data_IF_632573333558
#
_entry.id   IF_632573333558
#
_cell.length_a   1.000
_cell.length_b   1.000
_cell.length_c   1.000
_cell.angle_alpha   90.00
_cell.angle_beta   90.00
_cell.angle_gamma   90.00
#
_symmetry.space_group_name_H-M   'P 1'
#
loop_
_entity.id
_entity.type
_entity.pdbx_description
1 polymer ?
#
# COMPACT_ATOMS: atom_id res chain seq x y z
N UNK A 1 14.43 42.62 19.64
CA UNK A 1 14.18 44.08 19.58
C UNK A 1 14.50 44.20 21.49
N UNK A 2 13.71 43.39 22.24
CA UNK A 2 14.02 43.73 23.61
C UNK A 2 15.94 42.82 24.53
N UNK A 3 16.22 42.40 23.75
CA UNK A 3 17.17 41.42 24.10
C UNK A 3 18.11 42.36 23.49
N UNK A 4 18.20 42.48 22.29
CA UNK A 4 19.32 43.92 21.84
C UNK A 4 19.24 45.33 22.80
N UNK A 5 18.32 46.03 23.02
CA UNK A 5 17.94 46.84 23.76
C UNK A 5 18.49 46.45 24.79
N UNK A 6 18.67 45.59 25.99
CA UNK A 6 19.47 45.28 27.14
C UNK A 6 20.90 45.40 27.21
N UNK A 7 21.10 44.42 26.30
CA UNK A 7 23.00 44.63 25.31
C UNK A 7 23.32 45.68 25.43
N UNK A 8 23.03 46.44 24.49
CA UNK A 8 23.16 47.87 24.15
C UNK A 8 23.32 48.99 25.60
N UNK A 9 22.02 48.42 26.38
CA UNK A 9 22.42 49.55 27.31
C UNK A 9 23.07 48.82 28.92
N UNK A 10 23.49 47.67 28.81
CA UNK A 10 24.39 47.02 30.18
C UNK A 10 25.52 47.52 29.11
N UNK A 11 26.23 46.96 27.75
CA UNK A 11 27.18 47.49 27.37
C UNK A 11 27.64 49.08 27.58
N UNK A 12 26.81 49.78 27.47
CA UNK A 12 27.02 51.57 28.00
C UNK A 12 27.10 51.53 28.92
N UNK A 13 26.53 50.91 30.24
CA UNK A 13 26.23 51.11 31.63
C UNK A 13 28.32 50.37 31.98
N UNK A 14 28.88 49.35 31.70
CA UNK A 14 29.53 48.43 31.26
C UNK A 14 30.95 49.71 31.24
N UNK A 15 30.55 50.60 30.04
CA UNK A 15 31.93 51.03 29.37
C UNK A 15 32.14 52.07 30.12
N UNK A 16 31.04 52.97 30.45
CA UNK A 16 31.10 54.10 31.70
C UNK A 16 31.37 53.94 32.96
N UNK A 17 31.33 52.96 33.52
CA UNK A 17 32.39 52.19 34.51
C UNK A 17 33.67 51.16 34.49
N UNK A 18 33.93 51.21 33.32
CA UNK A 18 34.90 50.66 32.73
C UNK A 18 36.50 51.75 33.44
N UNK A 19 36.27 53.20 32.79
CA UNK A 19 37.22 54.07 33.30
C UNK A 19 37.68 54.03 34.60
N UNK A 20 37.06 53.30 35.48
CA UNK A 20 37.35 53.54 36.66
C UNK A 20 37.63 52.39 37.25
N UNK A 21 37.19 51.41 36.74
CA UNK A 21 37.49 49.62 37.44
C UNK A 21 37.90 48.78 36.36
N UNK A 22 39.20 48.03 36.95
CA UNK A 22 39.45 47.06 35.66
C UNK A 22 38.54 46.01 35.66
N UNK A 23 38.04 45.92 36.52
CA UNK A 23 36.91 44.89 36.90
C UNK A 23 35.48 44.84 36.23
N UNK A 24 35.12 46.35 35.57
CA UNK A 24 34.25 46.60 34.46
C UNK A 24 34.43 45.87 33.37
N UNK A 25 36.19 46.64 32.87
CA UNK A 25 36.31 46.23 31.62
C UNK A 25 36.46 44.42 31.23
N UNK A 26 36.70 43.72 32.93
CA UNK A 26 36.95 42.44 32.53
C UNK A 26 35.24 41.76 31.89
N UNK A 27 33.81 41.84 32.53
CA UNK A 27 32.90 41.95 32.64
C UNK A 27 32.16 42.13 30.48
N UNK A 28 33.12 43.13 30.64
CA UNK A 28 32.42 43.73 29.42
C UNK A 28 33.18 42.80 27.94
N UNK A 29 34.36 42.67 28.05
CA UNK A 29 35.00 41.27 27.35
C UNK A 29 34.22 40.17 27.56
N UNK A 30 34.07 39.84 28.71
CA UNK A 30 32.93 38.57 28.81
C UNK A 30 31.77 38.86 27.81
N UNK A 31 31.01 39.66 28.10
CA UNK A 31 29.74 39.86 28.05
C UNK A 31 29.57 39.94 25.96
N UNK A 32 31.04 40.68 25.33
CA UNK A 32 31.13 40.68 24.18
C UNK A 32 31.61 39.30 23.49
N UNK A 33 32.49 38.59 24.60
CA UNK A 33 32.60 37.27 24.24
C UNK A 33 31.23 36.17 24.02
N UNK A 34 30.34 36.03 25.18
CA UNK A 34 29.14 35.64 25.36
C UNK A 34 28.47 35.86 24.00
N UNK A 35 28.28 37.39 23.56
CA UNK A 35 27.45 37.59 22.58
C UNK A 35 27.99 36.97 21.13
N UNK A 36 29.16 37.25 21.28
CA UNK A 36 29.98 36.56 19.76
C UNK A 36 29.71 34.61 19.83
N UNK A 37 29.66 34.44 20.39
CA UNK A 37 29.50 32.85 20.59
C UNK A 37 28.55 32.50 20.39
N UNK A 38 27.30 33.28 20.63
CA UNK A 38 25.61 33.21 20.52
C UNK A 38 25.83 33.22 19.26
N UNK A 39 26.04 34.62 18.47
CA UNK A 39 25.72 34.74 17.03
C UNK A 39 26.25 34.13 16.03
N UNK A 40 27.65 32.79 16.64
CA UNK A 40 28.67 31.86 15.60
C UNK A 40 27.56 31.31 15.77
N UNK A 41 27.04 30.58 16.68
CA UNK A 41 25.84 28.93 16.90
C UNK A 41 25.15 29.75 16.12
N UNK A 42 24.49 30.29 16.13
CA UNK A 42 23.39 31.00 15.66
C UNK A 42 23.37 31.05 13.93
N UNK A 43 24.55 31.55 14.09
CA UNK A 43 24.56 31.87 12.42
C UNK A 43 25.06 30.00 11.81
N UNK A 44 25.86 29.09 12.51
CA UNK A 44 26.15 27.66 12.49
C UNK A 44 24.68 26.79 12.06
N UNK A 45 23.77 27.42 13.25
CA UNK A 45 22.69 26.71 13.15
C UNK A 45 21.60 26.92 11.90
N UNK A 46 21.85 28.21 11.17
CA UNK A 46 21.28 29.50 10.37
C UNK A 46 21.69 28.26 9.02
N UNK A 47 22.93 28.30 9.26
CA UNK A 47 23.97 27.43 7.85
C UNK A 47 23.54 25.85 7.35
N UNK A 48 23.17 25.07 8.77
CA UNK A 48 22.27 24.15 8.70
C UNK A 48 21.31 23.90 7.90
N UNK A 49 20.36 24.89 8.22
CA UNK A 49 19.04 24.80 7.95
C UNK A 49 19.26 25.18 6.52
N UNK A 50 19.83 26.19 6.08
CA UNK A 50 20.56 26.70 4.20
C UNK A 50 20.63 25.18 3.74
N UNK A 51 21.60 24.52 3.79
CA UNK A 51 22.02 23.54 3.67
C UNK A 51 21.23 22.10 3.38
N UNK A 52 20.03 21.46 4.10
CA UNK A 52 19.36 20.75 4.09
C UNK A 52 17.92 21.36 3.15
N UNK A 53 18.11 22.85 3.09
CA UNK A 53 17.10 23.09 2.18
C UNK A 53 17.67 22.98 0.38
N UNK A 54 18.95 23.38 0.65
CA UNK A 54 19.94 23.20 -0.56
C UNK A 54 19.53 21.92 -0.85
N UNK A 55 19.89 20.59 -0.15
CA UNK A 55 19.72 19.05 -0.35
C UNK A 55 18.33 19.08 -0.54
N UNK A 56 17.20 19.58 -1.02
CA UNK A 56 15.82 19.12 -0.77
C UNK A 56 15.66 19.33 -1.91
N UNK A 57 16.17 20.60 -2.49
CA UNK A 57 15.95 21.19 -3.82
C UNK A 57 16.67 20.64 -5.05
N UNK A 58 17.74 19.77 -4.57
CA UNK A 58 18.95 19.34 -5.57
C UNK A 58 17.73 17.63 -5.51
N UNK A 59 17.05 17.15 -4.86
CA UNK A 59 16.49 16.11 -4.44
C UNK A 59 16.99 14.81 -3.70
N UNK A 60 17.84 14.91 -2.93
CA UNK A 60 18.10 14.29 -2.06
C UNK A 60 17.79 13.49 -1.26
N UNK A 61 17.20 12.23 -1.10
CA UNK A 61 16.63 11.85 -0.07
C UNK A 61 17.11 11.96 1.11
N UNK A 62 15.97 11.68 2.30
CA UNK A 62 16.48 11.98 3.65
C UNK A 62 16.89 12.98 4.38
N UNK A 63 16.70 14.21 4.65
CA UNK A 63 17.16 15.13 4.86
C UNK A 63 15.97 15.41 6.71
N UNK A 64 16.86 14.85 7.66
CA UNK A 64 16.22 15.10 9.27
C UNK A 64 17.44 15.77 9.71
N UNK A 65 16.90 16.97 10.36
CA UNK A 65 17.19 17.97 11.12
C UNK A 65 16.91 17.43 12.52
N UNK A 66 17.94 17.23 13.37
CA UNK A 66 17.38 17.21 15.11
C UNK A 66 16.71 18.04 15.50
N UNK A 67 15.36 17.97 15.89
CA UNK A 67 14.68 19.27 16.19
C UNK A 67 15.29 19.62 18.09
N UNK A 68 16.04 19.27 18.78
CA UNK A 68 16.31 19.00 19.99
C UNK A 68 17.66 19.84 19.79
N UNK A 69 18.65 19.88 19.03
CA UNK A 69 19.31 21.10 18.57
C UNK A 69 19.26 22.39 18.09
N UNK A 70 18.08 23.15 17.90
CA UNK A 70 17.34 24.05 17.62
C UNK A 70 16.17 24.87 19.13
N UNK A 71 16.57 26.01 18.77
CA UNK A 71 15.69 26.72 19.54
C UNK A 71 15.14 27.65 19.09
N UNK A 72 14.16 28.50 19.72
CA UNK A 72 12.77 29.16 19.43
C UNK A 72 12.41 29.29 17.71
N UNK A 73 12.29 30.04 17.29
CA UNK A 73 12.28 30.19 15.66
C UNK A 73 12.87 29.95 15.11
N UNK A 74 14.20 29.15 15.29
CA UNK A 74 15.08 28.05 13.99
C UNK A 74 14.46 26.67 14.75
N UNK A 75 14.07 26.31 15.33
CA UNK A 75 13.08 25.02 15.82
C UNK A 75 11.81 24.75 15.21
N UNK A 76 11.28 25.72 14.70
CA UNK A 76 9.78 25.95 14.05
C UNK A 76 10.04 25.65 12.44
N UNK A 77 11.36 26.59 12.07
CA UNK A 77 11.74 26.27 10.80
C UNK A 77 12.06 24.96 10.65
N UNK A 78 13.48 24.01 11.65
CA UNK A 78 13.51 22.86 11.85
C UNK A 78 12.39 21.99 11.43
N UNK A 79 11.22 21.79 12.04
CA UNK A 79 9.95 21.20 12.20
C UNK A 79 9.33 21.22 10.23
N UNK A 80 9.35 22.44 10.17
CA UNK A 80 8.72 23.04 8.94
C UNK A 80 9.44 22.23 7.32
N UNK A 81 11.00 22.60 7.94
CA UNK A 81 11.59 21.76 6.88
C UNK A 81 11.61 20.37 7.21
N UNK A 82 11.43 19.65 8.52
CA UNK A 82 11.77 18.13 8.00
C UNK A 82 10.04 17.88 7.75
N UNK A 83 8.74 18.43 7.31
CA UNK A 83 7.95 18.29 7.46
C UNK A 83 7.62 18.16 5.78
N UNK A 84 7.99 18.72 5.29
CA UNK A 84 8.11 19.28 3.97
C UNK A 84 9.34 17.96 3.22
N UNK A 85 10.25 17.94 3.66
CA UNK A 85 11.28 16.59 3.22
C UNK A 85 10.19 15.55 3.17
N UNK A 86 9.46 14.96 4.36
CA UNK A 86 8.69 14.14 4.66
C UNK A 86 7.93 14.11 3.21
N UNK A 87 7.03 15.04 3.31
CA UNK A 87 5.66 15.22 2.13
C UNK A 87 6.31 15.21 0.56
N UNK A 88 7.61 15.78 0.46
CA UNK A 88 8.19 15.24 -0.69
C UNK A 88 8.73 13.96 -0.93
N UNK A 89 9.02 13.32 0.12
CA UNK A 89 9.34 11.82 0.02
C UNK A 89 8.34 10.78 -0.46
N UNK A 90 7.73 11.02 0.41
CA UNK A 90 5.88 10.41 0.15
C UNK A 90 5.56 10.55 -1.58
N UNK A 91 5.36 11.68 -1.99
CA UNK A 91 4.86 12.63 -3.04
C UNK A 91 5.88 11.69 -4.13
N UNK A 92 6.98 11.56 -4.15
CA UNK A 92 7.72 10.91 -5.16
C UNK A 92 8.03 9.42 -5.03
N UNK A 93 7.35 8.56 -4.35
CA UNK A 93 7.24 7.30 -3.62
C UNK A 93 6.00 6.88 -4.11
N UNK A 94 4.90 7.83 -4.29
CA UNK A 94 3.69 7.47 -4.79
C UNK A 94 3.20 7.76 -6.36
N UNK A 95 3.92 9.09 -7.06
CA UNK A 95 4.69 9.15 -8.13
C UNK A 95 5.33 7.88 -8.93
N UNK A 96 6.18 7.27 -8.38
CA UNK A 96 7.83 6.47 -8.92
C UNK A 96 6.45 4.79 -8.41
N UNK A 97 5.44 4.83 -7.94
CA UNK A 97 4.59 3.83 -7.54
C UNK A 97 3.45 3.44 -8.58
N UNK A 98 2.94 4.76 -8.95
CA UNK A 98 2.03 5.17 -10.27
C UNK A 98 3.03 4.98 -11.23
N UNK A 99 4.14 5.31 -11.43
CA UNK A 99 4.93 4.70 -12.93
C UNK A 99 5.05 3.85 -13.60
N UNK A 100 5.88 3.13 -12.38
CA UNK A 100 5.81 1.21 -12.17
C UNK A 100 4.13 0.77 -12.63
N UNK A 101 3.66 0.99 -11.78
CA UNK A 101 1.89 0.33 -11.95
C UNK A 101 2.18 1.04 -13.92
N UNK A 102 2.03 1.95 -14.20
CA UNK A 102 1.78 2.07 -15.68
C UNK A 102 2.92 1.11 -16.55
N UNK A 103 3.92 0.61 -16.36
CA UNK A 103 5.06 0.02 -17.08
C UNK A 103 4.53 -1.03 -17.09
N UNK A 104 4.38 -1.65 -15.71
CA UNK A 104 3.96 -3.31 -15.11
C UNK A 104 2.57 -3.69 -16.39
N UNK A 105 2.00 -2.51 -16.19
CA UNK A 105 0.08 -2.57 -17.03
C UNK A 105 0.60 -3.05 -18.30
N UNK A 106 1.16 -2.01 -18.98
CA UNK A 106 1.81 -2.05 -20.53
C UNK A 106 2.43 -3.54 -20.93
N UNK A 107 3.12 -3.67 -20.00
CA UNK A 107 4.48 -4.89 -20.26
C UNK A 107 3.48 -6.38 -20.24
N UNK A 108 2.81 -6.34 -18.97
CA UNK A 108 2.13 -7.66 -18.60
C UNK A 108 0.76 -7.79 -19.00
N UNK A 109 -0.02 -7.20 -18.95
CA UNK A 109 -0.94 -7.34 -19.86
C UNK A 109 -1.22 -7.41 -20.75
N UNK A 110 -0.28 -6.76 -22.15
CA UNK A 110 -0.45 -6.75 -22.85
C UNK A 110 0.04 -7.98 -23.53
N UNK A 111 0.75 -8.68 -22.76
CA UNK A 111 1.62 -10.55 -23.05
C UNK A 111 -0.35 -11.11 -22.41
N UNK A 112 -0.44 -10.82 -21.88
CA UNK A 112 -1.95 -11.65 -21.06
C UNK A 112 -3.10 -11.21 -21.90
N UNK A 113 -2.99 -10.03 -22.66
CA UNK A 113 -3.98 -10.24 -23.49
C UNK A 113 -3.60 -10.89 -24.90
N UNK A 114 -2.43 -10.73 -25.69
CA UNK A 114 -1.95 -11.24 -26.79
C UNK A 114 -2.14 -12.74 -26.93
N UNK A 115 -2.08 -13.52 -25.81
CA UNK A 115 -2.19 -15.20 -25.23
C UNK A 115 -3.71 -15.37 -25.59
N UNK A 116 -4.58 -15.30 -25.26
CA UNK A 116 -5.93 -15.97 -24.92
C UNK A 116 -6.31 -15.03 -26.76
N UNK A 117 -6.48 -13.81 -27.02
CA UNK A 117 -6.56 -13.01 -28.43
C UNK A 117 -6.06 -13.97 -29.52
N UNK A 118 -4.43 -14.07 -29.81
CA UNK A 118 -3.89 -15.34 -30.49
C UNK A 118 -4.89 -16.62 -30.53
N UNK A 119 -5.16 -17.00 -29.49
CA UNK A 119 -5.85 -18.50 -29.74
C UNK A 119 -6.95 -18.38 -30.23
N UNK A 120 -7.65 -17.27 -29.80
CA UNK A 120 -9.17 -17.05 -30.13
C UNK A 120 -8.69 -17.19 -32.08
N UNK A 121 -8.02 -15.61 -32.27
CA UNK A 121 -8.12 -15.71 -33.79
C UNK A 121 -7.25 -17.79 -34.52
N UNK A 122 -6.74 -17.79 -33.89
CA UNK A 122 -6.44 -19.58 -34.34
C UNK A 122 -7.65 -20.37 -34.54
N UNK A 123 -8.42 -20.61 -33.65
CA UNK A 123 -9.32 -21.50 -33.35
C UNK A 123 -11.05 -21.35 -34.60
N UNK A 124 -10.93 -19.64 -34.51
CA UNK A 124 -11.59 -19.08 -35.60
C UNK A 124 -11.63 -19.33 -36.88
N UNK A 125 -9.87 -19.30 -37.70
CA UNK A 125 -9.58 -19.75 -38.71
C UNK A 125 -9.42 -20.94 -39.02
N UNK A 126 -9.37 -21.98 -38.25
CA UNK A 126 -9.45 -23.90 -37.66
C UNK A 126 -11.21 -24.02 -38.06
N UNK A 127 -11.82 -23.31 -37.69
CA UNK A 127 -13.73 -22.95 -37.71
C UNK A 127 -14.05 -23.03 -39.22
N UNK A 128 -13.56 -21.99 -40.00
CA UNK A 128 -13.47 -21.64 -41.02
C UNK A 128 -13.44 -22.48 -42.61
N UNK A 129 -12.08 -23.22 -42.22
CA UNK A 129 -11.37 -24.25 -42.92
C UNK A 129 -12.11 -26.21 -42.46
N UNK A 130 -12.58 -26.35 -41.37
CA UNK A 130 -13.51 -27.63 -40.66
C UNK A 130 -15.02 -27.81 -41.27
N UNK A 131 -15.34 -26.00 -41.57
CA UNK A 131 -16.83 -25.96 -41.35
C UNK A 131 -17.90 -26.33 -40.18
N UNK A 132 -18.85 -25.99 -40.23
CA UNK A 132 -18.95 -25.48 -38.62
C UNK A 132 -20.25 -27.11 -38.14
N UNK A 133 -20.38 -27.77 -38.86
CA UNK A 133 -21.21 -29.27 -38.46
C UNK A 133 -20.37 -30.13 -37.76
N UNK A 134 -19.01 -29.96 -38.02
CA UNK A 134 -17.98 -31.19 -37.33
C UNK A 134 -17.85 -30.88 -35.84
N UNK A 135 -17.33 -32.38 -35.30
CA UNK A 135 -17.48 -32.49 -33.48
C UNK A 135 -16.46 -31.40 -33.20
N UNK A 136 -15.48 -31.32 -34.21
CA UNK A 136 -14.34 -30.74 -33.78
C UNK A 136 -14.35 -28.64 -34.13
N UNK A 137 -15.47 -28.68 -34.84
CA UNK A 137 -16.17 -27.00 -34.93
C UNK A 137 -16.64 -27.08 -33.45
N UNK A 138 -17.63 -28.05 -32.97
CA UNK A 138 -18.08 -27.51 -31.11
C UNK A 138 -16.91 -27.26 -30.80
N UNK A 139 -15.75 -27.85 -30.75
CA UNK A 139 -15.14 -28.02 -29.63
C UNK A 139 -13.98 -26.54 -30.38
N UNK A 140 -13.86 -26.18 -30.92
CA UNK A 140 -13.22 -24.74 -31.30
C UNK A 140 -14.09 -23.88 -30.49
N UNK A 141 -15.26 -23.52 -31.08
CA UNK A 141 -16.07 -22.86 -30.38
C UNK A 141 -15.94 -22.44 -28.62
N UNK A 142 -16.05 -23.61 -28.26
CA UNK A 142 -15.93 -24.35 -26.77
C UNK A 142 -14.56 -23.44 -26.22
N UNK A 143 -13.36 -23.62 -27.17
CA UNK A 143 -11.87 -23.11 -26.72
C UNK A 143 -12.54 -21.26 -27.21
N UNK A 144 -13.19 -21.45 -27.83
CA UNK A 144 -13.08 -20.08 -28.35
C UNK A 144 -14.15 -18.76 -27.42
N UNK A 145 -15.04 -19.39 -26.95
CA UNK A 145 -15.91 -19.13 -25.48
C UNK A 145 -14.90 -18.94 -23.86
N UNK A 146 -13.92 -20.26 -23.79
CA UNK A 146 -13.33 -19.79 -22.46
C UNK A 146 -12.33 -18.74 -23.05
N UNK A 147 -11.58 -18.67 -24.04
CA UNK A 147 -10.52 -17.88 -24.36
C UNK A 147 -11.06 -16.00 -24.59
N UNK A 148 -12.24 -16.13 -24.57
CA UNK A 148 -12.81 -14.84 -24.75
C UNK A 148 -13.84 -14.33 -23.09
N UNK A 149 -14.09 -15.29 -22.59
CA UNK A 149 -14.44 -14.97 -21.34
C UNK A 149 -13.40 -14.69 -20.24
N UNK A 150 -11.97 -15.81 -20.19
CA UNK A 150 -10.62 -15.27 -19.72
C UNK A 150 -10.33 -13.81 -20.07
N UNK A 151 -10.05 -13.46 -21.25
CA UNK A 151 -10.10 -12.22 -22.14
C UNK A 151 -10.92 -10.85 -21.55
N UNK A 152 -12.30 -11.32 -21.40
CA UNK A 152 -13.20 -10.44 -20.59
C UNK A 152 -12.39 -9.95 -19.25
N UNK A 153 -12.70 -11.32 -18.31
CA UNK A 153 -11.87 -10.82 -17.13
C UNK A 153 -10.50 -10.15 -16.76
N UNK A 154 -9.77 -10.81 -17.48
CA UNK A 154 -8.31 -9.70 -17.63
C UNK A 154 -8.71 -8.27 -17.60
N UNK A 155 -9.52 -7.37 -18.69
CA UNK A 155 -10.21 -5.91 -18.46
C UNK A 155 -10.39 -6.26 -17.75
N UNK A 156 -11.76 -6.75 -16.97
CA UNK A 156 -12.27 -6.03 -15.78
C UNK A 156 -11.37 -5.90 -15.14
N UNK A 157 -10.97 -6.88 -14.19
CA UNK A 157 -9.56 -6.70 -13.30
C UNK A 157 -8.49 -5.44 -13.88
N UNK A 158 -7.97 -5.39 -14.83
CA UNK A 158 -7.44 -4.12 -15.29
C UNK A 158 -7.66 -2.98 -15.35
N UNK A 159 -9.16 -2.59 -15.47
CA UNK A 159 -10.29 -1.56 -15.19
C UNK A 159 -10.09 -1.29 -13.94
N UNK A 160 -10.28 -1.95 -12.92
CA UNK A 160 -10.59 -2.10 -11.30
C UNK A 160 -8.73 -1.62 -10.60
N UNK A 161 -8.34 -2.44 -11.37
CA UNK A 161 -6.97 -2.03 -11.03
C UNK A 161 -6.23 -0.69 -10.72
N UNK A 162 -6.84 0.15 -12.13
CA UNK A 162 -6.80 1.42 -12.40
C UNK A 162 -7.23 2.13 -11.47
N UNK A 163 -8.66 1.70 -11.36
CA UNK A 163 -9.41 2.70 -10.77
C UNK A 163 -9.14 2.75 -9.61
N UNK A 164 -8.60 1.45 -8.76
CA UNK A 164 -8.43 1.32 -7.38
C UNK A 164 -7.05 1.90 -7.12
N UNK A 165 -5.92 2.06 -7.98
CA UNK A 165 -4.49 3.02 -7.90
C UNK A 165 -4.92 3.96 -8.39
N UNK A 166 -5.67 4.92 -8.75
CA UNK A 166 -6.20 6.06 -9.08
C UNK A 166 -7.09 7.13 -7.85
N UNK A 167 -7.46 5.99 -7.16
CA UNK A 167 -8.36 6.60 -6.08
C UNK A 167 -9.91 7.27 -6.59
N UNK A 168 -10.19 6.96 -7.42
CA UNK A 168 -11.12 7.72 -8.24
C UNK A 168 -12.28 6.66 -8.04
N UNK A 169 -12.56 6.02 -7.26
CA UNK A 169 -13.53 5.27 -6.59
C UNK A 169 -14.54 5.56 -5.42
N UNK A 170 -15.53 6.07 -5.97
CA UNK A 170 -17.25 6.88 -5.55
C UNK A 170 -17.03 5.55 -4.90
N UNK A 171 -16.88 5.23 -3.09
CA UNK A 171 -17.53 4.46 -2.11
C UNK A 171 -18.94 5.20 -1.73
N UNK A 172 -19.56 3.78 -1.64
CA UNK A 172 -20.62 4.15 -0.86
C UNK A 172 -20.68 2.89 0.62
N UNK A 173 -20.29 4.25 1.51
CA UNK A 173 -20.32 3.41 2.97
C UNK A 173 -21.67 3.01 3.48
N UNK A 174 -21.82 2.31 3.66
CA UNK A 174 -23.19 1.55 4.68
C UNK A 174 -22.47 1.11 5.80
N UNK A 175 -23.36 0.51 6.71
CA UNK A 175 -22.86 -0.46 7.97
C UNK A 175 -23.25 -1.70 7.37
N UNK A 176 -22.56 -2.51 7.29
CA UNK A 176 -22.56 -4.00 7.20
C UNK A 176 -22.14 -4.98 7.95
N UNK A 177 -23.38 -6.13 7.68
CA UNK A 177 -23.21 -7.17 8.83
C UNK A 177 -21.86 -8.55 8.26
N UNK A 178 -20.75 -8.20 9.01
CA UNK A 178 -19.90 -9.09 8.22
C UNK A 178 -19.93 -10.34 8.17
N UNK A 179 -20.61 -10.99 9.39
CA UNK A 179 -21.01 -12.49 9.82
C UNK A 179 -21.91 -12.82 8.13
N UNK A 180 -23.24 -12.65 7.73
CA UNK A 180 -23.67 -12.34 6.72
C UNK A 180 -23.18 -12.20 5.46
N UNK A 181 -22.31 -11.06 5.54
CA UNK A 181 -21.52 -11.42 4.31
C UNK A 181 -20.86 -12.18 3.67
N UNK A 182 -19.69 -12.86 5.15
CA UNK A 182 -18.84 -14.00 4.49
C UNK A 182 -19.76 -15.29 4.10
N UNK A 183 -20.82 -14.96 5.02
CA UNK A 183 -21.41 -16.66 4.83
C UNK A 183 -22.09 -16.58 3.68
N UNK A 184 -22.73 -15.42 3.20
CA UNK A 184 -22.97 -15.62 1.47
C UNK A 184 -22.14 -15.83 0.34
N UNK A 185 -20.79 -15.06 0.97
CA UNK A 185 -19.71 -15.40 -0.20
C UNK A 185 -19.53 -16.95 -0.54
N UNK A 186 -19.24 -17.61 0.94
CA UNK A 186 -18.69 -19.29 1.39
C UNK A 186 -19.89 -19.89 0.10
N UNK A 187 -21.01 -19.74 0.74
CA UNK A 187 -22.24 -20.05 0.09
C UNK A 187 -22.15 -19.98 -1.42
N UNK A 188 -21.77 -18.93 -2.16
CA UNK A 188 -21.36 -19.05 -3.41
C UNK A 188 -19.90 -19.94 -4.33
N UNK A 189 -19.38 -20.24 -2.78
CA UNK A 189 -18.32 -20.77 -3.63
C UNK A 189 -18.32 -21.99 -3.26
N UNK A 190 -19.54 -22.58 -2.44
CA UNK A 190 -19.16 -23.69 -2.17
C UNK A 190 -18.88 -25.27 -3.34
N UNK A 191 -19.53 -24.64 -4.46
CA UNK A 191 -19.21 -25.87 -5.60
C UNK A 191 -17.74 -26.29 -5.76
N UNK A 192 -17.31 -24.65 -5.90
CA UNK A 192 -15.69 -24.76 -6.25
C UNK A 192 -15.04 -25.54 -4.98
N UNK A 193 -14.99 -25.07 -3.65
CA UNK A 193 -14.70 -25.59 -2.80
C UNK A 193 -14.84 -27.60 -3.05
N UNK A 194 -16.24 -27.97 -3.27
CA UNK A 194 -16.36 -29.31 -2.78
C UNK A 194 -15.43 -29.94 -4.13
N UNK A 195 -15.13 -29.28 -5.43
CA UNK A 195 -14.50 -30.10 -6.32
C UNK A 195 -13.28 -30.36 -5.84
N UNK A 196 -12.46 -29.83 -4.79
CA UNK A 196 -11.16 -29.68 -4.12
C UNK A 196 -11.18 -30.50 -3.21
N UNK A 197 -12.50 -30.49 -2.56
CA UNK A 197 -12.91 -30.82 -1.39
C UNK A 197 -11.47 -29.97 -0.19
N UNK A 198 -12.56 -28.91 -0.56
CA UNK A 198 -11.88 -27.81 0.53
C UNK A 198 -12.88 -27.94 1.67
N UNK A 199 -12.77 -27.63 3.01
CA UNK A 199 -13.82 -27.81 3.94
C UNK A 199 -14.01 -26.32 4.68
N UNK A 200 -14.64 -25.78 4.50
CA UNK A 200 -14.90 -23.99 4.95
C UNK A 200 -14.82 -24.24 6.38
N UNK A 201 -14.10 -23.70 7.28
CA UNK A 201 -14.67 -23.81 8.48
C UNK A 201 -15.02 -22.29 9.40
N UNK A 202 -15.99 -21.48 9.34
CA UNK A 202 -16.16 -19.97 9.42
C UNK A 202 -16.65 -20.13 11.46
N UNK A 203 -14.94 -19.45 12.12
CA UNK A 203 -15.49 -18.75 13.48
C UNK A 203 -15.90 -17.77 13.75
N UNK A 204 -17.03 -17.37 13.87
CA UNK A 204 -17.94 -16.12 14.41
C UNK A 204 -17.73 -15.87 15.42
N UNK A 205 -17.89 -14.29 16.02
CA UNK A 205 -18.06 -13.98 17.22
C UNK A 205 -20.06 -14.05 17.73
N UNK A 206 -20.19 -14.58 18.66
CA UNK A 206 -21.27 -14.91 19.68
C UNK A 206 -22.15 -13.83 18.93
N UNK A 207 -22.11 -12.11 18.49
CA UNK A 207 -23.13 -11.49 18.47
C UNK A 207 -22.29 -11.25 16.72
N UNK A 208 -23.45 -10.30 16.53
CA UNK A 208 -23.49 -9.70 14.66
C UNK A 208 -22.58 -8.58 14.89
N UNK A 209 -21.74 -8.81 14.10
CA UNK A 209 -20.22 -7.67 14.05
C UNK A 209 -20.90 -7.04 12.79
N UNK A 210 -21.02 -5.58 12.83
CA UNK A 210 -20.93 -4.60 11.83
C UNK A 210 -19.64 -3.47 11.57
N UNK A 211 -19.60 -3.26 10.63
CA UNK A 211 -18.92 -2.22 9.90
C UNK A 211 -19.23 -1.63 9.00
N UNK A 212 -18.71 -0.22 9.24
CA UNK A 212 -19.20 0.81 8.13
C UNK A 212 -17.97 0.46 6.69
N UNK A 213 -18.41 0.02 5.86
CA UNK A 213 -17.91 -0.33 4.35
C UNK A 213 -18.60 -0.13 2.76
N UNK A 214 -18.15 -0.51 1.96
CA UNK A 214 -18.94 -0.52 0.87
C UNK A 214 -18.78 -2.05 0.64
N UNK A 215 -20.31 -1.80 0.64
CA UNK A 215 -20.83 -3.65 -0.12
C UNK A 215 -20.31 -4.72 -0.56
N UNK A 216 -20.55 -3.55 -2.00
CA UNK A 216 -19.91 -4.29 -3.35
C UNK A 216 -18.50 -4.35 -3.49
N UNK A 217 -17.95 -3.50 -3.04
CA UNK A 217 -16.20 -3.34 -3.14
C UNK A 217 -15.67 -4.38 -1.54
N UNK A 218 -16.36 -4.37 -0.76
CA UNK A 218 -15.71 -5.39 0.16
C UNK A 218 -16.39 -7.50 -0.19
N UNK A 219 -17.51 -7.01 -1.30
CA UNK A 219 -17.65 -8.15 -1.36
C UNK A 219 -16.78 -8.90 -2.67
N UNK A 220 -16.19 -7.61 -3.63
CA UNK A 220 -15.54 -7.93 -4.31
C UNK A 220 -13.36 -8.35 -3.77
N UNK A 221 -13.38 -7.92 -2.80
CA UNK A 221 -12.40 -8.34 -1.50
C UNK A 221 -12.40 -9.72 -1.47
N UNK A 222 -13.60 -10.33 -1.37
CA UNK A 222 -13.60 -12.01 -0.17
C UNK A 222 -14.12 -12.73 -1.77
N UNK A 223 -14.49 -12.05 -3.18
CA UNK A 223 -14.17 -13.14 -4.26
C UNK A 223 -13.20 -13.11 -4.64
N UNK A 224 -12.16 -11.96 -4.70
CA UNK A 224 -10.74 -12.09 -5.16
C UNK A 224 -10.09 -13.48 -4.32
N UNK A 225 -10.07 -13.05 -3.04
CA UNK A 225 -9.33 -13.95 -1.59
C UNK A 225 -9.98 -15.47 -1.82
N UNK A 226 -11.82 -15.94 -2.13
CA UNK A 226 -12.09 -17.19 -2.18
C UNK A 226 -11.74 -17.88 -3.52
N UNK A 227 -11.66 -16.67 -4.35
CA UNK A 227 -10.89 -17.61 -5.86
C UNK A 227 -9.48 -17.94 -5.56
N UNK A 228 -8.75 -16.81 -5.36
CA UNK A 228 -7.21 -17.60 -4.58
C UNK A 228 -6.97 -18.59 -4.07
N UNK A 229 -7.97 -18.88 -2.76
CA UNK A 229 -8.14 -19.90 -2.12
C UNK A 229 -8.72 -21.49 -2.98
N UNK A 230 -10.03 -20.90 -3.45
CA UNK A 230 -10.10 -22.55 -4.26
C UNK A 230 -9.92 -22.66 -5.32
N UNK A 231 -8.51 -21.62 -5.94
CA UNK A 231 -7.11 -22.03 -7.22
C UNK A 231 -5.92 -22.95 -6.55
N UNK A 232 -5.71 -21.99 -5.58
CA UNK A 232 -3.99 -22.27 -4.73
C UNK A 232 -4.58 -23.23 -3.56
N UNK A 233 -5.47 -23.79 -2.85
CA UNK A 233 -5.21 -24.36 -1.83
C UNK A 233 -5.14 -25.70 -2.05
N UNK A 234 -4.61 -26.13 -1.07
CA UNK A 234 -3.98 -28.17 -1.02
C UNK A 234 -5.81 -28.78 -1.46
N UNK A 235 -5.76 -29.46 -1.80
CA UNK A 235 -7.08 -30.89 -1.72
C UNK A 235 -6.97 -30.66 -0.73
N UNK A 236 -8.65 -31.62 -0.04
CA UNK A 236 -8.56 -32.25 0.79
C UNK A 236 -8.24 -31.41 2.30
N UNK A 237 -8.17 -30.39 2.09
CA UNK A 237 -7.90 -28.97 3.24
C UNK A 237 -9.23 -28.59 4.02
N UNK A 238 -8.96 -27.99 4.97
CA UNK A 238 -9.68 -27.21 5.85
C UNK A 238 -9.08 -25.30 5.54
N UNK A 239 -10.09 -24.41 5.08
CA UNK A 239 -10.05 -23.11 4.69
C UNK A 239 -10.76 -22.70 6.02
N UNK A 240 -10.11 -21.77 7.14
CA UNK A 240 -10.51 -21.04 8.13
C UNK A 240 -10.67 -19.65 8.22
N UNK A 241 -12.05 -19.53 8.51
CA UNK A 241 -12.28 -18.25 8.28
C UNK A 241 -12.36 -17.60 9.70
N UNK A 242 -11.77 -16.46 10.19
CA UNK A 242 -12.21 -16.00 11.83
C UNK A 242 -12.64 -14.79 11.68
N UNK A 243 -13.80 -14.46 11.94
CA UNK A 243 -13.91 -12.91 12.29
C UNK A 243 -14.16 -12.92 14.08
N UNK A 244 -13.32 -11.93 14.32
CA UNK A 244 -13.27 -11.14 16.03
C UNK A 244 -13.85 -9.61 15.99
N UNK A 245 -14.07 -9.90 16.99
CA UNK A 245 -14.00 -8.09 17.68
C UNK A 245 -12.96 -7.94 18.72
N UNK A 246 -12.47 -6.91 18.30
CA UNK A 246 -11.27 -6.33 19.78
C UNK A 246 -11.71 -5.13 20.02
N UNK A 247 -11.95 -4.94 20.94
CA UNK A 247 -12.03 -3.61 21.71
C UNK A 247 -12.73 -2.35 20.76
N UNK A 248 -12.01 -2.14 19.49
CA UNK A 248 -12.37 -1.05 18.47
C UNK A 248 -12.07 -1.66 17.01
N UNK A 249 -11.55 -2.81 16.99
CA UNK A 249 -11.69 -3.31 15.75
C UNK A 249 -12.32 -4.08 15.33
N UNK A 250 -12.49 -4.59 14.10
CA UNK A 250 -13.19 -6.16 13.11
C UNK A 250 -11.95 -6.76 12.64
N UNK A 251 -11.67 -7.99 13.28
CA UNK A 251 -10.21 -8.21 12.36
C UNK A 251 -11.08 -10.43 11.77
N UNK A 252 -10.79 -9.89 10.55
CA UNK A 252 -11.00 -10.98 9.45
C UNK A 252 -9.94 -11.93 9.46
N UNK A 253 -9.74 -13.22 9.49
CA UNK A 253 -8.64 -13.98 9.02
C UNK A 253 -8.79 -14.95 7.96
N UNK A 254 -8.45 -14.82 6.70
CA UNK A 254 -8.77 -16.17 6.36
C UNK A 254 -7.19 -17.05 5.80
N UNK A 255 -7.12 -18.22 5.98
CA UNK A 255 -6.08 -19.18 6.38
C UNK A 255 -6.47 -21.01 5.24
N UNK A 256 -5.16 -20.68 4.81
CA UNK A 256 -5.69 -22.12 4.14
C UNK A 256 -3.97 -22.26 4.11
N UNK A 257 -3.74 -23.95 3.25
CA UNK A 257 -2.52 -24.43 2.87
C UNK A 257 -2.31 -24.54 1.65
N UNK A 258 -1.04 -24.11 0.84
CA UNK A 258 -0.94 -23.57 -0.41
C UNK A 258 -0.46 -24.92 -0.97
N UNK A 259 -1.15 -25.25 -1.94
CA UNK A 259 -0.72 -26.73 -2.94
C UNK A 259 0.71 -26.54 -3.83
N UNK A 260 1.14 -25.45 -3.29
CA UNK A 260 2.52 -25.03 -3.73
C UNK A 260 3.05 -24.67 -2.76
N UNK A 261 4.48 -25.05 -2.69
CA UNK A 261 5.96 -24.60 -1.79
C UNK A 261 5.59 -22.77 -2.52
N UNK A 262 5.61 -21.64 -1.34
CA UNK A 262 5.29 -20.56 -1.42
C UNK A 262 7.03 -19.55 -1.39
N UNK A 263 7.38 -20.39 -2.26
CA UNK A 263 9.43 -19.39 -2.26
C UNK A 263 9.60 -18.21 -2.68
N UNK A 264 8.75 -17.38 -2.39
CA UNK A 264 8.34 -15.80 -1.98
C UNK A 264 7.71 -15.25 -0.86
N UNK A 265 8.41 -14.00 -0.36
CA UNK A 265 7.77 -13.51 0.32
C UNK A 265 6.25 -12.56 -0.14
N UNK A 266 6.09 -12.33 1.55
CA UNK A 266 4.63 -11.83 1.21
C UNK A 266 4.74 -10.36 0.20
N UNK A 267 5.72 -9.41 0.68
CA UNK A 267 6.26 -8.13 0.11
C UNK A 267 5.84 -8.49 -1.66
N UNK A 268 6.53 -9.93 -1.89
CA UNK A 268 6.91 -9.85 -3.30
C UNK A 268 5.73 -10.40 -4.14
N UNK A 269 4.78 -11.27 -2.95
CA UNK A 269 3.69 -11.70 -3.47
C UNK A 269 2.54 -10.90 -3.89
N UNK A 270 2.60 -9.56 -2.94
CA UNK A 270 1.70 -8.83 -3.01
C UNK A 270 1.97 -7.56 -3.87
N UNK A 271 3.10 -7.72 -5.05
CA UNK A 271 3.01 -6.95 -5.75
C UNK A 271 2.46 -7.24 -7.25
N UNK A 272 2.35 -6.55 -8.24
CA UNK A 272 1.19 -6.81 -8.87
C UNK A 272 1.55 -7.22 -9.99
N UNK A 273 0.60 -8.14 -10.75
CA UNK A 273 1.54 -9.28 -11.68
C UNK A 273 2.03 -10.28 -11.61
N UNK A 274 2.81 -10.29 -10.14
CA UNK A 274 3.52 -11.34 -9.64
C UNK A 274 2.64 -12.41 -9.52
N UNK A 275 3.46 -13.96 -10.04
CA UNK A 275 2.32 -15.24 -9.97
C UNK A 275 3.74 -15.86 -8.71
N UNK A 276 3.71 -16.92 -8.45
CA UNK A 276 4.41 -17.72 -7.77
C UNK A 276 5.03 -18.71 -8.76
N UNK A 277 6.16 -18.93 -9.07
CA UNK A 277 6.89 -19.63 -10.26
C UNK A 277 6.45 -20.86 -10.67
N UNK A 278 5.58 -21.72 -9.91
CA UNK A 278 4.67 -22.42 -10.19
C UNK A 278 3.47 -22.65 -10.75
N UNK A 279 2.84 -21.16 -10.69
CA UNK A 279 1.66 -21.09 -10.98
C UNK A 279 1.57 -20.09 -12.00
N UNK A 280 2.28 -19.72 -12.79
CA UNK A 280 2.39 -19.82 -14.34
C UNK A 280 1.29 -20.07 -15.13
N UNK A 281 1.51 -21.35 -15.25
CA UNK A 281 0.77 -22.03 -15.97
C UNK A 281 -1.24 -22.36 -15.36
N UNK A 282 -1.30 -21.85 -14.34
CA UNK A 282 -2.53 -21.64 -13.70
C UNK A 282 -3.27 -20.25 -14.03
N UNK A 283 -4.49 -20.48 -13.94
CA UNK A 283 -5.87 -18.77 -14.84
C UNK A 283 -5.10 -18.27 -13.87
N UNK A 284 -5.03 -17.40 -13.78
CA UNK A 284 -5.16 -15.86 -13.12
C UNK A 284 -4.45 -14.40 -13.84
N UNK A 285 -5.29 -13.29 -13.26
CA UNK A 285 -4.28 -12.18 -13.78
C UNK A 285 -3.06 -11.57 -13.00
N UNK A 286 -2.67 -12.09 -11.57
CA UNK A 286 -2.04 -11.69 -10.51
C UNK A 286 -2.27 -10.43 -9.74
N UNK A 287 -3.53 -10.15 -10.20
CA UNK A 287 -4.12 -8.64 -9.86
C UNK A 287 -4.82 -8.74 -8.26
N UNK A 288 -5.66 -10.33 -8.51
CA UNK A 288 -6.67 -10.19 -7.27
C UNK A 288 -5.60 -9.94 -6.18
N UNK A 289 -5.02 -10.11 -5.65
CA UNK A 289 -4.89 -9.55 -4.11
C UNK A 289 -4.02 -8.26 -3.85
N UNK A 290 -3.83 -7.83 -4.92
CA UNK A 290 -3.50 -6.36 -5.02
C UNK A 290 -4.56 -5.15 -5.27
N UNK A 291 -5.58 -6.20 -6.23
CA UNK A 291 -7.49 -5.52 -6.00
C UNK A 291 -7.55 -5.36 -4.43
N UNK A 292 -7.54 -6.69 -3.78
CA UNK A 292 -8.44 -7.18 -2.46
C UNK A 292 -7.59 -5.54 -1.63
N UNK A 293 -6.20 -5.89 -1.34
CA UNK A 293 -5.48 -4.46 -0.68
C UNK A 293 -5.88 -3.40 -0.89
N UNK A 294 -6.01 -2.78 -2.27
CA UNK A 294 -6.69 -1.34 -2.52
C UNK A 294 -7.55 -1.46 -2.17
N UNK A 295 -8.99 -2.56 -1.93
CA UNK A 295 -9.90 -1.83 -1.62
C UNK A 295 -10.21 -2.00 -0.26
N UNK A 296 -9.76 -2.56 0.00
CA UNK A 296 -9.59 -2.63 1.74
C UNK A 296 -9.23 -1.28 2.38
N UNK A 297 -7.93 -0.66 1.81
CA UNK A 297 -7.12 0.38 1.99
C UNK A 297 -8.05 1.39 2.11
N UNK A 298 -8.57 1.47 0.46
CA UNK A 298 -9.50 2.54 -0.20
C UNK A 298 -10.63 2.86 0.85
N UNK A 299 -11.00 1.95 1.59
CA UNK A 299 -12.37 1.64 2.67
C UNK A 299 -11.81 2.02 4.54
N UNK A 300 -10.50 2.98 4.54
CA UNK A 300 -9.71 2.90 5.48
C UNK A 300 -9.76 1.75 6.85
N UNK A 301 -9.36 0.16 6.14
CA UNK A 301 -9.18 -1.18 6.35
C UNK A 301 -7.46 -1.46 6.61
N UNK A 302 -6.89 -2.04 6.76
CA UNK A 302 -5.46 -2.65 6.85
C UNK A 302 -5.73 -4.34 5.75
N UNK A 303 -5.25 -3.91 5.83
CA UNK A 303 -4.39 -5.86 4.71
C UNK A 303 -3.30 -6.13 5.18
N UNK A 304 -3.03 -7.39 5.59
CA UNK A 304 -1.92 -8.10 5.89
C UNK A 304 -1.78 -9.27 5.23
N UNK A 305 -0.95 -9.80 4.31
CA UNK A 305 -0.63 -10.97 4.30
C UNK A 305 0.85 -11.47 4.73
N UNK A 306 0.50 -12.88 5.05
CA UNK A 306 1.54 -14.06 6.41
C UNK A 306 1.84 -14.98 5.25
N UNK A 307 2.94 -15.26 5.19
CA UNK A 307 3.60 -16.22 4.26
C UNK A 307 4.26 -17.67 5.44
N UNK A 308 4.08 -18.70 5.54
CA UNK A 308 4.98 -19.22 6.51
C UNK A 308 5.02 -20.93 5.70
N UNK A 309 6.38 -21.05 4.78
CA UNK A 309 6.21 -22.46 4.44
C UNK A 309 4.96 -22.01 2.99
N UNK A 310 4.32 -23.44 3.12
CA UNK A 310 3.20 -23.92 2.53
C UNK A 310 1.71 -22.89 3.21
N UNK A 311 1.88 -22.31 5.02
CA UNK A 311 1.05 -21.33 5.15
C UNK A 311 0.45 -20.13 4.46
N UNK A 312 -0.32 -19.65 4.23
CA UNK A 312 -0.95 -18.78 3.68
C UNK A 312 -2.32 -17.92 4.74
N UNK A 313 -1.88 -16.69 4.95
CA UNK A 313 -3.27 -16.02 5.52
C UNK A 313 -3.11 -14.80 5.32
N UNK A 314 -4.50 -14.29 5.33
CA UNK A 314 -4.50 -12.88 5.09
C UNK A 314 -5.64 -12.21 5.91
N UNK A 315 -4.92 -11.60 6.37
CA UNK A 315 -5.80 -10.69 7.85
C UNK A 315 -5.84 -9.08 7.34
N UNK A 316 -7.40 -9.00 7.59
CA UNK A 316 -8.22 -8.02 7.24
C UNK A 316 -8.90 -7.15 8.46
N UNK A 317 -8.38 -5.76 9.27
CA UNK A 317 -8.99 -5.42 9.69
C UNK A 317 -9.92 -3.89 9.42
N UNK A 318 -10.95 -4.09 10.19
CA UNK A 318 -11.83 -2.61 9.86
C UNK A 318 -12.12 -1.81 11.36
#
# INVERSE_FOLDING_TARGET
VLFYGGFVLLSAILLMSARSSGFALLLLLALYAGAFLYLFFYVKKCMEIKKALKNLYEGKKEITLKEDEFKGELKDICIYVNDISAGFTNAIEESLKNERFKTDLITNVSHDIKTPLTSIINYVDLLKEEGLESENAKEYLRIIDEKSLKLKKLTEDLVEASKASSGNIKLNLEEININELIRQITGEFKDKFSEKNLEPIITEAEEDIKITADGKQLSRVFDNLFSNIAKYAMPNTRVYIDIKKSENKTKIELKNISNQKLNITAEELMQRFVRGDSSRNTEGSGLGLSIAQSLVELQNGTFQLFLDGDFFRVTIEF
#
